data_IF_106070078068
#
_entry.id   IF_106070078068
#
_cell.length_a   1.000
_cell.length_b   1.000
_cell.length_c   1.000
_cell.angle_alpha   90.00
_cell.angle_beta   90.00
_cell.angle_gamma   90.00
#
_symmetry.space_group_name_H-M   'P 1'
#
loop_
_entity.id
_entity.type
_entity.pdbx_description
1 polymer ?
#
# COMPACT_ATOMS: atom_id res chain seq x y z
N UNK A 1 -16.01 -33.54 -40.02
CA UNK A 1 -14.65 -33.85 -39.17
C UNK A 1 -15.32 -32.84 -38.35
N UNK A 2 -14.99 -33.35 -36.85
CA UNK A 2 -15.13 -32.53 -35.58
C UNK A 2 -13.73 -31.86 -35.52
N UNK A 3 -13.53 -31.27 -35.12
CA UNK A 3 -12.30 -30.69 -34.37
C UNK A 3 -11.81 -31.33 -32.68
N UNK A 4 -10.69 -31.03 -33.04
CA UNK A 4 -10.07 -32.29 -32.18
C UNK A 4 -10.68 -31.71 -30.47
N UNK A 5 -10.84 -31.92 -29.34
CA UNK A 5 -11.30 -31.59 -27.95
C UNK A 5 -9.93 -30.92 -27.22
N UNK A 6 -10.47 -29.68 -27.02
CA UNK A 6 -9.39 -29.09 -26.47
C UNK A 6 -8.87 -29.83 -24.70
N UNK A 7 -7.79 -30.41 -24.82
CA UNK A 7 -7.40 -30.55 -23.79
C UNK A 7 -7.66 -29.99 -22.29
N UNK A 8 -8.17 -29.80 -21.34
CA UNK A 8 -8.34 -28.81 -20.34
C UNK A 8 -6.73 -28.76 -19.85
N UNK A 9 -5.91 -27.98 -19.67
CA UNK A 9 -5.13 -27.57 -18.85
C UNK A 9 -5.82 -28.09 -17.13
N UNK A 10 -5.25 -28.95 -16.55
CA UNK A 10 -5.49 -28.71 -15.47
C UNK A 10 -5.21 -27.55 -14.41
N UNK A 11 -6.08 -26.83 -13.68
CA UNK A 11 -5.55 -25.74 -13.00
C UNK A 11 -4.50 -26.43 -11.63
N UNK A 12 -3.36 -25.76 -11.64
CA UNK A 12 -2.62 -25.96 -11.13
C UNK A 12 -2.97 -25.92 -9.55
N UNK A 13 -2.34 -26.79 -9.02
CA UNK A 13 -2.73 -27.16 -7.16
C UNK A 13 -2.55 -25.71 -6.93
N UNK A 14 -3.42 -25.55 -5.88
CA UNK A 14 -3.53 -24.26 -4.76
C UNK A 14 -2.60 -24.67 -3.83
N UNK A 15 -1.76 -23.41 -3.99
CA UNK A 15 -0.44 -23.53 -2.93
C UNK A 15 -1.19 -22.71 -1.46
N UNK A 16 -0.75 -23.45 -0.34
CA UNK A 16 -1.30 -22.89 0.38
C UNK A 16 0.38 -21.91 1.25
N UNK A 17 -0.41 -20.54 1.80
CA UNK A 17 0.78 -19.57 1.80
C UNK A 17 1.38 -18.63 0.94
N UNK A 18 0.63 -18.71 -0.27
CA UNK A 18 1.42 -17.71 -1.23
C UNK A 18 1.70 -16.23 -1.27
N UNK A 19 1.04 -16.11 -0.79
CA UNK A 19 1.29 -14.59 0.26
C UNK A 19 3.03 -14.30 1.08
N UNK A 20 2.85 -15.44 1.80
CA UNK A 20 4.04 -15.55 2.64
C UNK A 20 5.05 -15.78 1.40
N UNK A 21 5.15 -16.69 0.71
CA UNK A 21 6.22 -17.07 -0.54
C UNK A 21 6.73 -15.35 -1.12
N UNK A 22 5.36 -14.73 -1.40
CA UNK A 22 5.60 -13.68 -2.08
C UNK A 22 6.11 -12.52 -1.18
N UNK A 23 5.81 -12.32 -0.12
CA UNK A 23 6.38 -11.06 0.72
C UNK A 23 8.52 -11.56 0.66
N UNK A 24 8.30 -13.05 1.18
CA UNK A 24 9.41 -13.21 1.13
C UNK A 24 10.43 -13.02 -0.34
N UNK A 25 10.02 -13.22 -0.98
CA UNK A 25 10.98 -13.04 -2.59
C UNK A 25 10.87 -11.53 -2.45
N UNK A 26 9.56 -10.53 -2.30
CA UNK A 26 9.94 -9.15 -2.75
C UNK A 26 10.84 -8.86 -1.73
N UNK A 27 10.69 -9.07 -0.45
CA UNK A 27 12.13 -8.99 0.61
C UNK A 27 13.19 -9.02 0.40
N UNK A 28 13.44 -10.14 0.05
CA UNK A 28 14.84 -10.51 -0.94
C UNK A 28 15.28 -9.89 -2.03
N UNK A 29 14.69 -9.19 -2.58
CA UNK A 29 15.03 -8.78 -3.69
C UNK A 29 15.83 -7.14 -3.06
N UNK A 30 15.70 -6.95 -2.28
CA UNK A 30 15.63 -5.38 -1.29
C UNK A 30 16.86 -5.56 -0.05
N UNK A 31 16.84 -6.72 -0.10
CA UNK A 31 17.76 -7.21 1.04
C UNK A 31 19.26 -6.81 1.41
N UNK A 32 19.64 -6.82 0.04
CA UNK A 32 21.37 -5.98 0.18
C UNK A 32 21.63 -4.82 0.19
N UNK A 33 19.90 -3.95 0.50
CA UNK A 33 19.63 -2.24 0.53
C UNK A 33 19.19 -2.42 1.98
N UNK A 34 18.71 -3.33 2.47
CA UNK A 34 18.80 -2.91 4.27
C UNK A 34 19.86 -3.06 5.25
N UNK A 35 19.99 -1.88 6.00
CA UNK A 35 21.00 -2.67 7.28
C UNK A 35 20.22 -2.55 8.48
N UNK A 36 20.47 -3.99 8.96
CA UNK A 36 19.17 -4.40 9.68
C UNK A 36 17.84 -4.17 9.43
N UNK A 37 17.33 -4.28 8.67
CA UNK A 37 16.17 -4.06 8.42
C UNK A 37 15.39 -2.53 8.14
N UNK A 38 16.37 -1.61 8.08
CA UNK A 38 16.44 -0.08 8.13
C UNK A 38 17.35 -0.04 6.22
N UNK A 39 16.26 0.77 5.67
CA UNK A 39 16.42 1.41 4.25
C UNK A 39 17.07 3.02 4.17
N UNK A 40 18.10 3.18 3.51
CA UNK A 40 18.57 4.16 3.24
C UNK A 40 17.57 5.06 2.41
N UNK A 41 16.90 6.20 2.85
CA UNK A 41 15.87 7.45 2.40
C UNK A 41 16.16 7.53 0.87
N UNK A 42 17.35 7.69 0.32
CA UNK A 42 17.62 7.98 -1.31
C UNK A 42 17.06 6.47 -2.21
N UNK A 43 16.91 5.47 -1.66
CA UNK A 43 16.35 3.97 -1.63
C UNK A 43 15.28 4.09 -2.14
N UNK A 44 13.95 4.83 -1.48
CA UNK A 44 13.09 4.35 -1.09
C UNK A 44 12.42 4.28 -2.46
N UNK A 45 12.39 4.96 -3.54
CA UNK A 45 11.67 4.62 -4.57
C UNK A 45 11.99 3.67 -5.49
N UNK A 46 13.36 2.99 -5.77
CA UNK A 46 13.48 1.67 -6.05
C UNK A 46 13.01 0.93 -5.31
N UNK A 47 12.65 1.09 -3.64
CA UNK A 47 12.93 -0.18 -2.72
C UNK A 47 11.13 -0.40 -3.06
N UNK A 48 10.12 0.99 -3.47
CA UNK A 48 8.70 0.67 -3.33
C UNK A 48 8.40 0.10 -4.67
N UNK A 49 9.37 0.52 -5.89
CA UNK A 49 9.04 -0.66 -7.34
C UNK A 49 9.40 -1.79 -7.13
N UNK A 50 10.23 -1.87 -6.29
CA UNK A 50 10.52 -3.37 -6.43
C UNK A 50 9.68 -4.16 -5.50
N UNK A 51 8.76 -3.57 -4.35
CA UNK A 51 8.15 -4.35 -3.08
C UNK A 51 6.61 -4.16 -4.09
N UNK A 52 6.09 -2.86 -4.61
CA UNK A 52 4.84 -2.54 -5.16
C UNK A 52 4.65 -3.68 -6.13
N UNK A 53 3.76 -4.07 -6.58
CA UNK A 53 3.25 -4.72 -7.67
C UNK A 53 2.06 -4.44 -8.43
N UNK A 54 2.02 -3.94 -9.85
CA UNK A 54 0.96 -3.54 -10.68
C UNK A 54 -0.07 -4.54 -10.13
N UNK A 55 -1.84 -4.08 -9.69
CA UNK A 55 -2.64 -4.63 -9.01
C UNK A 55 -2.30 -4.59 -7.92
N UNK A 56 -1.75 -4.28 -7.09
CA UNK A 56 -1.73 -4.84 -5.74
C UNK A 56 -2.68 -3.84 -5.06
N UNK A 57 -3.10 -4.35 -3.81
CA UNK A 57 -3.96 -3.59 -2.63
C UNK A 57 -2.70 -2.44 -1.60
N UNK A 58 -2.59 -1.41 -1.47
CA UNK A 58 -1.89 -0.42 -1.13
C UNK A 58 -2.45 0.40 -0.12
N UNK A 59 -2.65 -0.06 1.67
CA UNK A 59 -2.99 1.04 2.73
C UNK A 59 -1.95 1.99 2.60
N UNK A 60 -2.08 3.13 2.07
CA UNK A 60 -1.30 4.31 2.37
C UNK A 60 -2.27 5.19 3.91
N UNK A 61 -1.02 5.14 4.81
CA UNK A 61 -1.75 6.40 6.37
C UNK A 61 -1.73 7.91 5.65
N UNK A 62 -3.05 8.06 5.55
CA UNK A 62 -3.34 9.49 4.91
C UNK A 62 -4.14 10.19 5.87
N UNK A 63 -4.26 9.43 6.89
CA UNK A 63 -5.31 10.52 7.72
C UNK A 63 -5.42 11.87 7.76
N UNK A 64 -5.61 13.08 8.12
CA UNK A 64 -5.76 14.40 8.21
C UNK A 64 -5.06 15.16 9.45
N UNK A 65 -4.49 14.24 10.65
CA UNK A 65 -4.06 14.50 11.86
C UNK A 65 -2.89 14.02 11.74
N UNK A 66 -2.56 12.53 10.92
CA UNK A 66 -1.32 11.56 10.73
C UNK A 66 -0.92 11.15 9.00
N UNK A 67 0.10 11.63 8.65
CA UNK A 67 0.30 11.02 7.75
C UNK A 67 1.46 10.80 6.98
N UNK A 68 1.31 9.58 6.13
CA UNK A 68 3.02 9.30 5.70
C UNK A 68 3.52 9.72 4.46
N UNK A 69 3.53 11.14 4.76
CA UNK A 69 3.98 12.56 4.15
C UNK A 69 5.09 12.08 3.54
N UNK A 70 6.30 11.57 3.71
CA UNK A 70 7.76 11.26 3.15
C UNK A 70 7.03 9.94 2.07
N UNK A 71 6.75 9.06 2.21
CA UNK A 71 6.24 8.10 1.67
C UNK A 71 5.15 7.57 0.63
N UNK A 72 4.36 9.14 1.30
CA UNK A 72 3.67 9.48 -0.66
C UNK A 72 3.81 10.54 -1.21
N UNK A 73 4.65 11.00 -1.16
CA UNK A 73 5.80 11.40 -2.32
C UNK A 73 6.61 10.64 -2.89
N UNK A 74 7.00 9.87 -2.37
CA UNK A 74 8.18 8.90 -3.08
C UNK A 74 7.12 7.60 -3.38
N UNK A 75 6.18 7.44 -3.17
CA UNK A 75 5.03 6.34 -4.17
C UNK A 75 4.99 7.08 -5.20
N UNK A 76 4.69 8.61 -4.98
CA UNK A 76 4.18 9.00 -6.31
C UNK A 76 5.29 9.09 -7.45
N UNK A 77 6.43 9.38 -6.95
CA UNK A 77 7.58 9.72 -8.33
C UNK A 77 7.77 7.84 -8.95
N UNK A 78 7.20 6.49 -8.73
CA UNK A 78 7.71 5.52 -9.00
C UNK A 78 6.88 5.43 -10.63
N UNK A 79 7.91 4.59 -11.45
CA UNK A 79 7.79 4.80 -12.56
C UNK A 79 5.92 4.00 -13.24
N UNK A 80 5.15 4.79 -13.80
CA UNK A 80 4.13 4.09 -13.73
C UNK A 80 4.03 2.82 -14.97
N UNK A 81 5.36 2.38 -15.95
CA UNK A 81 5.18 1.26 -16.65
C UNK A 81 5.84 0.18 -15.53
N UNK A 82 6.09 0.15 -14.84
CA UNK A 82 6.65 -0.55 -13.76
C UNK A 82 5.85 -0.93 -12.57
N UNK A 83 5.11 0.13 -12.00
CA UNK A 83 3.96 -0.14 -11.33
C UNK A 83 2.74 0.61 -11.53
N UNK A 84 1.78 -0.46 -11.64
CA UNK A 84 0.40 0.57 -12.65
C UNK A 84 -0.49 -0.47 -11.63
N UNK A 85 -2.15 0.58 -12.02
CA UNK A 85 -3.23 -0.37 -11.56
C UNK A 85 -3.58 -0.65 -9.92
N UNK A 86 -2.41 0.13 -9.28
CA UNK A 86 -2.92 -0.52 -7.65
C UNK A 86 -3.69 0.45 -7.30
N UNK A 87 -4.54 -0.38 -6.45
CA UNK A 87 -5.78 -0.30 -5.40
C UNK A 87 -5.57 0.27 -4.14
N UNK A 88 -5.66 1.47 -3.97
CA UNK A 88 -5.39 2.63 -3.05
C UNK A 88 -6.18 2.31 -2.10
N UNK A 89 -5.54 1.94 -0.77
CA UNK A 89 -6.92 2.09 0.53
C UNK A 89 -6.50 3.43 1.49
N UNK A 90 -6.95 3.99 1.57
CA UNK A 90 -6.96 5.36 2.32
C UNK A 90 -8.12 5.54 3.03
N UNK A 91 -7.72 6.30 4.52
CA UNK A 91 -8.51 7.02 5.47
C UNK A 91 -9.50 8.39 5.17
N UNK A 92 -8.46 9.30 4.44
CA UNK A 92 -8.27 10.21 4.05
C UNK A 92 -7.46 10.64 3.11
N UNK A 93 -7.93 11.24 1.81
CA UNK A 93 -7.58 11.95 0.61
C UNK A 93 -6.95 13.21 1.24
N UNK A 94 -5.83 13.39 1.97
CA UNK A 94 -5.48 14.61 2.95
C UNK A 94 -4.47 15.53 2.22
N UNK A 95 -4.09 14.73 0.97
CA UNK A 95 -2.67 15.55 0.24
C UNK A 95 -2.55 15.25 -1.21
N UNK A 96 -1.74 16.26 -1.88
CA UNK A 96 -1.85 16.37 -3.55
C UNK A 96 -1.31 14.76 -3.96
N UNK A 97 -0.34 14.58 -3.31
CA UNK A 97 0.40 13.52 -3.92
C UNK A 97 -0.09 12.14 -3.83
N UNK A 98 -1.73 12.07 -3.07
CA UNK A 98 -2.02 10.54 -3.17
C UNK A 98 -3.54 10.71 -4.59
N UNK A 99 -3.74 11.95 -4.64
CA UNK A 99 -4.32 12.37 -6.11
C UNK A 99 -3.43 12.28 -7.83
N UNK A 100 -2.01 12.88 -7.39
CA UNK A 100 -0.98 12.26 -8.40
C UNK A 100 -0.39 10.87 -8.53
N UNK A 101 -1.07 9.98 -7.85
CA UNK A 101 -0.93 8.45 -8.24
C UNK A 101 -2.20 8.28 -9.21
N UNK A 102 -2.99 8.68 -9.41
CA UNK A 102 -4.43 8.34 -10.26
C UNK A 102 -3.64 9.37 -11.47
N UNK A 103 -3.20 10.49 -11.57
CA UNK A 103 -2.66 11.28 -12.59
C UNK A 103 -1.92 10.88 -13.24
N UNK A 104 -0.57 9.91 -12.80
CA UNK A 104 0.48 9.23 -13.72
C UNK A 104 0.17 8.07 -13.85
N UNK A 105 -1.19 7.54 -13.37
CA UNK A 105 -1.39 5.99 -13.90
C UNK A 105 -1.22 4.77 -13.09
N UNK A 106 -0.37 5.09 -11.49
CA UNK A 106 -0.04 4.59 -10.94
C UNK A 106 -1.00 3.16 -10.06
N UNK A 107 -2.04 4.27 -9.70
CA UNK A 107 -3.10 3.77 -8.75
C UNK A 107 -4.67 3.86 -10.27
N UNK A 108 -5.49 3.18 -9.53
CA UNK A 108 -6.62 2.97 -10.85
C UNK A 108 -7.41 3.39 -10.15
N UNK A 109 -7.45 2.93 -8.75
CA UNK A 109 -9.02 2.59 -7.31
C UNK A 109 -8.69 3.06 -6.33
N UNK A 110 -9.11 3.14 -5.67
CA UNK A 110 -9.58 3.91 -4.38
C UNK A 110 -10.76 3.25 -3.98
N UNK A 111 -10.62 3.45 -2.37
CA UNK A 111 -11.51 2.98 -1.30
C UNK A 111 -11.18 3.86 -0.36
N UNK A 112 -11.92 4.85 0.13
CA UNK A 112 -11.49 5.68 1.42
C UNK A 112 -13.04 6.21 2.10
N UNK A 113 -12.49 6.83 3.50
CA UNK A 113 -13.60 7.35 4.17
C UNK A 113 -13.95 8.68 3.98
N UNK A 114 -12.90 9.81 3.12
CA UNK A 114 -12.85 11.00 3.19
C UNK A 114 -11.96 11.86 2.61
N UNK A 115 -12.82 12.38 1.34
CA UNK A 115 -11.90 13.84 0.31
C UNK A 115 -11.06 14.76 0.91
N UNK A 116 -11.77 15.44 1.75
CA UNK A 116 -11.54 16.76 2.25
C UNK A 116 -11.41 17.41 1.41
N UNK A 117 -10.36 18.28 1.41
CA UNK A 117 -9.63 19.39 0.55
C UNK A 117 -9.60 19.45 -1.21
N UNK A 118 -9.78 17.52 -1.20
CA UNK A 118 -9.25 17.28 -2.50
C UNK A 118 -10.29 16.74 -3.31
N UNK A 119 -11.59 16.80 -2.75
CA UNK A 119 -13.15 16.46 -3.31
C UNK A 119 -13.32 16.70 -4.42
N UNK A 120 -12.93 18.02 -4.81
CA UNK A 120 -12.73 18.41 -6.11
C UNK A 120 -12.12 17.96 -7.73
N UNK A 121 -10.89 17.74 -6.59
CA UNK A 121 -9.87 16.98 -7.69
C UNK A 121 -10.35 15.30 -8.06
N UNK A 122 -10.81 15.05 -6.65
CA UNK A 122 -11.53 13.59 -6.67
C UNK A 122 -12.42 13.30 -7.81
N UNK A 123 -13.56 13.97 -8.12
CA UNK A 123 -14.60 14.11 -8.85
C UNK A 123 -13.83 14.92 -10.06
N UNK A 124 -13.36 15.36 -10.62
CA UNK A 124 -12.27 15.69 -11.89
C UNK A 124 -11.95 14.54 -12.12
N UNK A 125 -11.22 13.38 -11.15
CA UNK A 125 -10.60 12.49 -12.20
C UNK A 125 -11.04 11.34 -11.87
N UNK A 126 -12.30 11.26 -11.49
CA UNK A 126 -13.35 10.20 -12.09
C UNK A 126 -14.46 10.44 -13.34
N UNK A 127 -14.87 12.00 -13.51
CA UNK A 127 -14.85 12.46 -14.86
C UNK A 127 -14.14 11.64 -15.91
N UNK A 128 -12.93 12.15 -15.56
CA UNK A 128 -11.58 11.92 -16.85
C UNK A 128 -11.55 11.04 -16.72
N UNK A 129 -12.02 9.36 -15.83
CA UNK A 129 -11.91 8.14 -16.35
C UNK A 129 -10.73 7.64 -15.77
N UNK A 130 -10.01 8.91 -14.76
CA UNK A 130 -8.58 8.23 -14.20
C UNK A 130 -8.25 7.62 -13.31
N UNK A 131 -9.73 7.81 -12.47
CA UNK A 131 -9.66 7.57 -11.12
C UNK A 131 -11.07 6.67 -10.85
N UNK A 132 -10.93 5.24 -10.49
CA UNK A 132 -12.23 4.41 -10.06
C UNK A 132 -12.20 4.19 -8.65
N UNK A 133 -13.53 4.77 -8.39
CA UNK A 133 -13.99 4.83 -6.25
C UNK A 133 -14.71 3.39 -6.27
N UNK A 134 -14.06 2.41 -5.74
CA UNK A 134 -14.38 1.31 -4.75
C UNK A 134 -15.42 1.20 -4.06
N UNK A 135 -15.30 1.82 -3.06
CA UNK A 135 -16.24 2.24 -2.15
C UNK A 135 -16.00 3.73 -0.86
N UNK A 136 -17.22 4.18 -0.77
CA UNK A 136 -16.87 5.23 0.18
C UNK A 136 -16.98 4.85 1.66
N UNK A 137 -16.27 5.02 2.77
CA UNK A 137 -16.55 3.62 3.91
C UNK A 137 -16.85 5.32 5.19
N UNK A 138 -17.44 4.61 6.24
CA UNK A 138 -16.83 5.09 7.62
C UNK A 138 -15.60 4.56 7.59
N UNK A 139 -14.58 4.99 8.29
CA UNK A 139 -13.48 5.02 9.09
C UNK A 139 -13.38 3.37 9.41
N UNK A 140 -14.51 3.15 10.88
CA UNK A 140 -14.40 1.65 11.61
C UNK A 140 -15.07 0.67 9.85
N UNK A 141 -15.75 0.94 9.30
CA UNK A 141 -16.23 -0.05 7.94
C UNK A 141 -14.77 0.08 7.24
N UNK A 142 -13.97 0.60 7.14
CA UNK A 142 -12.77 0.68 6.22
C UNK A 142 -11.78 -0.27 6.84
N UNK A 143 -11.35 0.24 8.02
CA UNK A 143 -10.63 -0.38 8.53
C UNK A 143 -11.28 -2.05 8.75
N UNK A 144 -12.45 -2.48 9.02
CA UNK A 144 -13.09 -3.97 9.19
C UNK A 144 -12.62 -4.65 7.87
N UNK A 145 -13.05 -3.55 6.59
CA UNK A 145 -12.68 -4.77 5.56
C UNK A 145 -11.55 -4.51 5.09
N UNK A 146 -10.42 -3.93 5.85
CA UNK A 146 -9.03 -4.41 5.68
C UNK A 146 -8.48 -5.42 6.07
N UNK A 147 -9.49 -6.15 7.32
CA UNK A 147 -9.48 -7.63 7.75
C UNK A 147 -9.89 -8.53 6.89
N UNK A 148 -10.86 -8.16 6.90
CA UNK A 148 -11.83 -9.34 5.50
C UNK A 148 -11.95 -9.77 4.14
N UNK A 149 -11.58 -8.42 3.39
CA UNK A 149 -11.56 -8.70 1.59
C UNK A 149 -10.53 -7.60 1.27
N UNK A 150 -10.65 -6.56 1.61
CA UNK A 150 -9.52 -5.16 0.79
C UNK A 150 -7.98 -5.83 1.71
N UNK A 151 -7.61 -6.62 2.10
CA UNK A 151 -6.57 -7.15 3.31
C UNK A 151 -5.24 -6.26 1.81
N UNK A 152 -4.31 -5.55 2.52
CA UNK A 152 -3.06 -5.10 2.02
C UNK A 152 -2.20 -6.15 1.52
N UNK A 153 -1.42 -5.64 0.09
CA UNK A 153 -0.37 -6.48 0.09
C UNK A 153 0.86 -5.90 0.68
N UNK A 154 0.39 -4.05 0.34
CA UNK A 154 2.00 -3.91 1.23
C UNK A 154 0.98 -2.47 1.93
N UNK A 155 1.49 -2.33 3.45
CA UNK A 155 1.52 -0.27 3.68
C UNK A 155 2.45 0.06 3.75
N UNK A 156 1.84 1.38 4.11
CA UNK A 156 2.69 2.96 3.92
C UNK A 156 2.48 3.53 5.18
N UNK A 157 3.22 3.24 6.36
CA UNK A 157 2.61 3.85 7.21
C UNK A 157 4.17 5.08 8.02
N UNK A 158 3.36 5.66 9.06
CA UNK A 158 4.78 6.44 9.79
C UNK A 158 4.56 6.42 11.74
N UNK A 159 5.29 6.47 12.08
CA UNK A 159 5.83 6.44 13.39
C UNK A 159 6.73 7.49 13.52
N UNK A 160 7.32 7.95 15.31
CA UNK A 160 8.05 8.62 15.83
C UNK A 160 9.07 7.81 15.57
N UNK A 161 9.38 6.85 15.67
CA UNK A 161 10.30 5.94 16.33
C UNK A 161 10.33 4.34 16.07
N UNK A 162 11.07 3.79 15.55
CA UNK A 162 11.23 2.42 15.63
C UNK A 162 12.42 1.70 16.23
N UNK A 163 12.39 0.27 16.43
CA UNK A 163 13.15 -0.20 17.47
C UNK A 163 13.98 -1.58 15.72
N UNK A 164 15.08 -1.95 15.80
CA UNK A 164 15.91 -3.06 15.23
C UNK A 164 14.25 -4.31 14.99
N UNK A 165 13.75 -4.62 16.07
CA UNK A 165 12.80 -5.73 16.15
C UNK A 165 11.72 -5.38 15.15
N UNK A 166 11.24 -4.40 14.91
CA UNK A 166 10.31 -3.84 13.64
C UNK A 166 8.98 -2.99 15.45
N UNK A 167 9.24 -2.92 16.05
CA UNK A 167 8.57 -1.89 17.38
C UNK A 167 8.18 -0.63 16.39
N UNK A 168 7.20 -0.52 15.99
CA UNK A 168 6.70 1.23 15.90
C UNK A 168 6.08 1.67 17.12
N UNK A 169 6.67 3.18 17.16
CA UNK A 169 6.17 4.15 18.40
C UNK A 169 5.43 5.21 17.74
N UNK A 170 4.42 5.14 18.16
CA UNK A 170 3.58 5.77 16.73
C UNK A 170 3.45 7.65 17.40
N UNK A 171 3.71 7.24 18.99
CA UNK A 171 3.79 9.41 19.42
C UNK A 171 2.46 9.43 19.88
N UNK A 172 2.36 10.75 20.18
CA UNK A 172 0.84 11.13 20.64
C UNK A 172 -0.24 10.65 19.75
N UNK A 173 0.12 10.73 18.34
CA UNK A 173 -0.98 10.31 17.48
C UNK A 173 -0.75 9.17 16.67
N UNK A 174 -1.74 8.05 17.23
CA UNK A 174 -1.57 6.74 16.58
C UNK A 174 -2.83 6.57 15.64
N UNK A 175 -3.55 7.13 14.94
CA UNK A 175 -4.85 7.04 14.21
C UNK A 175 -5.00 5.95 13.28
N UNK A 176 -4.63 5.82 12.40
CA UNK A 176 -4.84 4.39 11.57
C UNK A 176 -3.82 3.28 11.89
N UNK A 177 -2.76 3.54 11.99
CA UNK A 177 -1.30 2.59 12.25
C UNK A 177 -1.63 1.29 12.45
N UNK A 178 -1.96 1.08 13.88
CA UNK A 178 -2.33 -0.07 14.48
C UNK A 178 -3.21 -1.12 13.71
N UNK A 179 -4.17 -0.24 13.24
CA UNK A 179 -5.22 -1.06 12.15
C UNK A 179 -4.64 -1.31 10.98
N UNK A 180 -3.84 -0.38 9.95
CA UNK A 180 -3.08 -0.93 8.93
C UNK A 180 -1.90 -1.51 9.14
N UNK A 181 -1.21 -1.56 10.31
CA UNK A 181 0.06 -2.95 10.24
C UNK A 181 -0.92 -3.77 10.58
N UNK A 182 -1.41 -4.14 11.15
CA UNK A 182 -2.03 -5.50 11.87
C UNK A 182 -2.82 -6.24 10.56
N UNK A 183 -3.81 -5.18 9.97
CA UNK A 183 -4.36 -6.01 8.68
C UNK A 183 -3.38 -6.49 7.86
N UNK A 184 -2.38 -5.91 7.58
CA UNK A 184 -1.30 -6.04 6.76
C UNK A 184 -0.05 -7.38 6.91
N UNK A 185 0.49 -6.65 8.07
CA UNK A 185 0.99 -8.03 8.63
C UNK A 185 0.92 -9.50 8.95
N UNK A 186 -0.50 -9.27 9.89
CA UNK A 186 -0.70 -10.89 10.03
C UNK A 186 -1.40 -11.64 9.14
N UNK A 187 -1.29 -11.10 8.02
CA UNK A 187 -1.67 -11.80 6.53
C UNK A 187 -0.86 -11.99 4.80
N UNK A 188 0.66 -11.71 6.27
CA UNK A 188 1.79 -12.15 5.15
C UNK A 188 1.63 -10.85 4.38
N UNK A 189 1.19 -9.18 4.37
CA UNK A 189 1.68 -8.55 3.51
C UNK A 189 3.07 -7.91 4.05
N UNK A 190 3.92 -6.96 3.62
CA UNK A 190 5.17 -6.02 3.63
C UNK A 190 4.31 -4.59 4.35
N UNK A 191 5.19 -4.65 5.33
CA UNK A 191 4.93 -3.11 6.12
C UNK A 191 6.43 -2.34 5.66
N UNK A 192 6.03 -1.16 5.60
CA UNK A 192 7.29 0.13 5.13
C UNK A 192 6.86 1.22 6.14
N UNK A 193 7.28 1.26 7.37
CA UNK A 193 7.38 2.57 7.80
C UNK A 193 8.23 3.75 7.72
N UNK A 194 7.80 4.69 7.63
CA UNK A 194 8.72 6.22 7.84
C UNK A 194 9.06 6.24 9.23
N UNK A 195 10.07 6.86 9.67
CA UNK A 195 10.40 6.58 11.09
C UNK A 195 11.01 8.04 10.99
N UNK A 196 11.31 9.16 12.22
CA UNK A 196 12.26 9.71 12.53
C UNK A 196 13.46 9.53 13.27
N UNK A 197 13.48 8.00 14.09
CA UNK A 197 14.55 7.80 14.52
C UNK A 197 14.40 6.51 15.11
N UNK A 198 15.46 5.56 14.85
CA UNK A 198 15.66 4.27 14.90
C UNK A 198 16.29 4.30 16.47
N UNK A 199 16.06 3.51 17.64
CA UNK A 199 15.73 3.24 19.17
C UNK A 199 16.45 1.99 19.25
N UNK A 200 16.93 1.91 19.78
CA UNK A 200 17.19 0.48 20.96
C UNK A 200 16.95 0.45 22.17
N UNK A 201 15.93 -0.17 22.39
CA UNK A 201 14.59 -0.86 23.59
C UNK A 201 15.54 -2.47 24.06
#
# INVERSE_FOLDING_TARGET
MNPPAQVGTTPAPRQWNTRAMEKARRLKAIEGWLDNGVLKAERIVDALETLIQSGDRVALEGNNQKQADFLSRAFAKLDPSRVHDVHLLISSISRPEHLTLFERGIARKVDFSFAGPQSLRVAQLLEDGQLEIGAIYTYIELYARMFIDLTPQVALVCAVQADRQGNLYTGPNTEDTPTIVEATAFRHGIVVAQVNEIVDV
#
